data_IF_325986716630
#
_entry.id   IF_325986716630
#
_cell.length_a   1.000
_cell.length_b   1.000
_cell.length_c   1.000
_cell.angle_alpha   90.00
_cell.angle_beta   90.00
_cell.angle_gamma   90.00
#
_symmetry.space_group_name_H-M   'P 1'
#
loop_
_entity.id
_entity.type
_entity.pdbx_description
1 polymer ?
#
# COMPACT_ATOMS: atom_id res chain seq x y z
N UNK A 1 -14.27 -11.69 24.97
CA UNK A 1 -13.52 -12.76 24.33
C UNK A 1 -13.83 -11.59 22.56
N UNK A 2 -14.66 -11.20 22.14
CA UNK A 2 -14.75 -10.81 20.68
C UNK A 2 -13.54 -9.55 20.77
N UNK A 3 -12.96 -8.83 21.20
CA UNK A 3 -12.03 -8.06 20.86
C UNK A 3 -10.38 -8.27 21.28
N UNK A 4 -10.57 -9.68 21.64
CA UNK A 4 -9.47 -10.04 21.51
C UNK A 4 -9.29 -11.10 20.20
N UNK A 5 -10.13 -11.56 19.70
CA UNK A 5 -10.47 -12.31 18.59
C UNK A 5 -9.84 -11.74 17.44
N UNK A 6 -10.85 -9.95 17.61
CA UNK A 6 -10.51 -8.95 16.59
C UNK A 6 -9.21 -8.77 16.40
N UNK A 7 -8.09 -8.77 17.80
CA UNK A 7 -7.00 -8.53 17.56
C UNK A 7 -6.11 -9.75 16.87
N UNK A 8 -6.68 -10.29 17.19
CA UNK A 8 -5.11 -11.47 16.88
C UNK A 8 -5.92 -11.60 14.98
N UNK A 9 -7.13 -11.37 14.63
CA UNK A 9 -7.75 -11.34 13.44
C UNK A 9 -6.66 -10.19 12.51
N UNK A 10 -7.26 -9.10 12.76
CA UNK A 10 -6.29 -7.83 12.45
C UNK A 10 -4.72 -8.39 12.47
N UNK A 11 -3.97 -9.17 13.72
CA UNK A 11 -2.19 -9.84 13.74
C UNK A 11 -2.13 -10.59 12.78
N UNK A 12 -2.96 -11.34 12.72
CA UNK A 12 -2.50 -12.69 11.52
C UNK A 12 -3.63 -13.41 10.89
N UNK A 13 -4.62 -12.84 10.51
CA UNK A 13 -5.40 -12.69 9.22
C UNK A 13 -6.53 -13.73 9.32
N UNK A 14 -6.02 -14.88 10.17
CA UNK A 14 -6.33 -16.24 10.77
C UNK A 14 -6.30 -16.82 11.60
N UNK A 15 -6.99 -17.62 11.63
CA UNK A 15 -6.79 -18.09 13.46
C UNK A 15 -7.72 -18.02 14.45
N UNK A 16 -8.46 -16.82 14.31
CA UNK A 16 -9.59 -15.77 14.76
C UNK A 16 -10.76 -17.39 15.43
N UNK A 17 -10.88 -18.29 14.82
CA UNK A 17 -11.92 -19.01 14.82
C UNK A 17 -11.38 -20.08 15.68
N UNK A 18 -10.13 -20.69 15.17
CA UNK A 18 -9.82 -21.63 16.50
C UNK A 18 -9.17 -20.86 17.90
N UNK A 19 -8.67 -19.53 17.94
CA UNK A 19 -8.97 -19.27 19.33
C UNK A 19 -9.97 -19.67 19.60
N UNK A 20 -11.24 -19.32 19.47
CA UNK A 20 -12.43 -18.85 19.82
C UNK A 20 -12.70 -20.35 20.32
N UNK A 21 -12.50 -21.04 19.35
CA UNK A 21 -12.81 -22.85 19.72
C UNK A 21 -12.19 -23.25 20.84
N UNK A 22 -10.63 -23.31 20.90
CA UNK A 22 -9.77 -23.60 22.01
C UNK A 22 -10.01 -22.94 23.28
N UNK A 23 -10.25 -21.55 23.11
CA UNK A 23 -11.13 -20.90 24.78
C UNK A 23 -12.13 -21.22 24.74
N UNK A 24 -13.53 -21.84 24.06
CA UNK A 24 -14.37 -22.54 24.81
C UNK A 24 -14.44 -23.35 25.29
N UNK A 25 -13.33 -24.60 24.46
CA UNK A 25 -13.35 -25.73 24.90
C UNK A 25 -12.54 -25.88 26.51
N UNK A 26 -11.57 -24.43 26.43
CA UNK A 26 -11.06 -24.75 28.02
C UNK A 26 -11.85 -24.29 28.81
N UNK A 27 -13.17 -23.00 28.44
CA UNK A 27 -13.82 -22.96 29.51
C UNK A 27 -15.40 -23.80 29.72
N UNK A 28 -15.31 -24.60 28.86
CA UNK A 28 -16.29 -25.80 29.10
C UNK A 28 -15.87 -26.62 30.21
N UNK A 29 -14.66 -27.11 29.81
CA UNK A 29 -14.45 -28.09 30.94
C UNK A 29 -14.18 -27.53 32.15
N UNK A 30 -14.49 -26.07 32.58
CA UNK A 30 -14.11 -25.30 33.70
C UNK A 30 -15.56 -25.19 34.56
N UNK A 31 -16.44 -25.56 34.10
CA UNK A 31 -18.12 -25.65 35.03
C UNK A 31 -18.32 -25.54 35.88
N UNK A 32 -17.44 -26.43 36.82
CA UNK A 32 -17.99 -26.13 38.26
C UNK A 32 -17.50 -25.17 39.01
N UNK A 33 -17.57 -23.78 38.78
CA UNK A 33 -17.43 -22.58 39.61
C UNK A 33 -15.97 -22.11 39.98
N UNK A 34 -15.02 -22.64 39.41
CA UNK A 34 -13.67 -22.54 39.66
C UNK A 34 -12.80 -21.98 38.70
N UNK A 35 -13.62 -21.13 37.88
CA UNK A 35 -13.13 -20.57 36.79
C UNK A 35 -11.76 -19.62 37.09
N UNK A 36 -12.23 -18.66 37.85
CA UNK A 36 -11.48 -17.79 38.87
C UNK A 36 -9.91 -18.69 39.02
N UNK A 37 -10.10 -19.26 39.80
CA UNK A 37 -9.02 -20.49 39.85
C UNK A 37 -7.92 -21.42 38.63
N UNK A 38 -9.26 -21.93 38.10
CA UNK A 38 -8.53 -22.82 36.56
C UNK A 38 -8.14 -21.52 35.46
N UNK A 39 -8.29 -20.53 35.17
CA UNK A 39 -8.02 -19.83 33.93
C UNK A 39 -6.28 -19.54 34.77
N UNK A 40 -5.70 -18.64 35.57
CA UNK A 40 -4.69 -18.87 36.61
C UNK A 40 -3.48 -19.88 36.18
N UNK A 41 -4.55 -21.01 37.09
CA UNK A 41 -3.43 -22.33 36.79
C UNK A 41 -3.43 -23.46 35.57
N UNK A 42 -4.63 -22.86 34.42
CA UNK A 42 -4.15 -23.09 32.94
C UNK A 42 -2.96 -22.19 32.47
N UNK A 43 -3.36 -20.72 32.55
CA UNK A 43 -2.11 -20.09 32.28
C UNK A 43 -0.92 -20.97 33.11
N UNK A 44 -0.24 -20.51 34.00
CA UNK A 44 0.58 -20.79 34.44
C UNK A 44 1.04 -22.41 34.16
N UNK A 45 0.30 -23.32 34.58
CA UNK A 45 1.13 -24.61 34.19
C UNK A 45 1.00 -24.94 32.58
N UNK A 46 -0.19 -24.70 31.83
CA UNK A 46 0.21 -25.09 30.78
C UNK A 46 0.58 -23.97 29.45
N UNK A 47 0.09 -23.05 29.03
CA UNK A 47 0.48 -21.78 28.86
C UNK A 47 2.27 -21.42 28.92
N UNK A 48 2.00 -20.93 29.85
CA UNK A 48 3.09 -20.75 30.35
C UNK A 48 4.53 -21.53 29.75
N UNK A 49 4.14 -22.84 30.33
CA UNK A 49 5.28 -23.79 30.10
C UNK A 49 5.00 -24.35 28.42
N UNK A 50 4.31 -24.03 27.97
CA UNK A 50 4.18 -24.26 26.63
C UNK A 50 5.22 -23.25 25.92
N UNK A 51 5.08 -22.01 26.30
CA UNK A 51 6.15 -20.63 25.76
C UNK A 51 7.21 -20.71 26.39
N UNK A 52 7.49 -21.59 28.03
CA UNK A 52 8.79 -21.76 28.56
C UNK A 52 9.26 -23.12 27.63
N UNK A 53 9.02 -24.00 27.28
CA UNK A 53 9.48 -25.06 26.73
C UNK A 53 9.70 -24.56 25.24
N UNK A 54 9.38 -23.31 25.16
CA UNK A 54 9.55 -22.77 23.28
C UNK A 54 8.21 -23.48 22.45
N UNK A 55 7.59 -21.90 22.35
CA UNK A 55 6.96 -22.45 21.36
C UNK A 55 8.08 -21.98 19.61
N UNK A 56 9.11 -21.65 20.26
CA UNK A 56 9.84 -21.25 19.15
C UNK A 56 10.49 -22.72 18.56
N UNK A 57 11.01 -23.44 19.47
CA UNK A 57 11.34 -24.76 18.51
C UNK A 57 10.78 -25.48 18.05
N UNK A 58 9.59 -25.20 17.86
CA UNK A 58 7.90 -25.58 17.08
C UNK A 58 7.53 -24.56 15.96
N UNK A 59 8.61 -23.63 15.70
CA UNK A 59 8.10 -22.72 14.91
C UNK A 59 8.47 -22.79 13.75
N UNK A 60 7.97 -23.48 12.80
CA UNK A 60 8.59 -23.74 11.65
C UNK A 60 8.46 -22.52 10.58
N UNK A 61 9.50 -22.02 9.91
CA UNK A 61 8.94 -21.47 8.63
C UNK A 61 9.74 -22.25 7.58
N UNK A 62 8.29 -21.65 6.66
CA UNK A 62 8.34 -22.36 5.42
C UNK A 62 9.20 -21.32 4.13
N UNK A 63 10.10 -20.31 5.18
CA UNK A 63 10.46 -19.59 3.85
C UNK A 63 12.19 -19.62 4.39
N UNK A 64 12.86 -20.08 3.12
CA UNK A 64 14.84 -20.37 3.65
C UNK A 64 15.03 -19.38 5.02
N UNK A 65 15.66 -19.86 5.56
CA UNK A 65 16.98 -19.27 6.30
C UNK A 65 17.93 -18.61 5.62
N UNK A 66 17.88 -17.52 5.04
CA UNK A 66 18.81 -16.94 4.15
C UNK A 66 19.87 -16.36 4.53
N UNK A 67 21.12 -16.67 4.03
CA UNK A 67 22.28 -15.60 4.10
C UNK A 67 22.35 -14.48 3.63
N UNK A 68 23.29 -13.54 3.24
CA UNK A 68 23.92 -12.71 2.63
C UNK A 68 24.40 -13.31 1.19
N UNK A 69 23.79 -13.89 0.81
CA UNK A 69 24.38 -14.53 -0.81
C UNK A 69 23.91 -13.33 -1.95
N UNK A 70 25.25 -13.47 -2.75
CA UNK A 70 24.62 -12.31 -3.85
C UNK A 70 24.72 -12.84 -5.16
N UNK A 71 23.99 -12.59 -6.51
CA UNK A 71 23.37 -12.67 -7.32
C UNK A 71 22.66 -14.30 -7.66
N UNK A 72 23.08 -15.43 -8.75
CA UNK A 72 22.25 -16.32 -8.70
C UNK A 72 21.52 -17.52 -7.44
N UNK A 73 22.11 -16.94 -6.21
CA UNK A 73 21.56 -17.21 -5.29
C UNK A 73 20.44 -16.83 -4.82
N UNK A 74 20.29 -15.53 -4.72
CA UNK A 74 19.27 -14.63 -4.30
C UNK A 74 18.19 -14.30 -4.92
N UNK A 75 18.46 -15.02 -6.54
CA UNK A 75 16.88 -15.08 -7.07
C UNK A 75 16.81 -16.33 -6.78
N UNK A 76 17.59 -17.77 -6.50
CA UNK A 76 17.01 -18.93 -6.37
C UNK A 76 16.00 -18.91 -4.94
N UNK A 77 16.41 -18.01 -3.92
CA UNK A 77 16.27 -17.93 -2.75
C UNK A 77 14.75 -17.06 -2.60
N UNK A 78 14.51 -16.37 -3.88
CA UNK A 78 13.61 -15.34 -3.86
C UNK A 78 12.44 -16.45 -4.58
N UNK A 79 13.18 -17.09 -5.99
CA UNK A 79 11.94 -18.58 -6.40
C UNK A 79 11.40 -19.13 -5.28
N UNK A 80 12.53 -20.05 -4.52
CA UNK A 80 12.00 -20.66 -3.61
C UNK A 80 10.88 -19.83 -2.41
N UNK A 81 11.32 -18.85 -1.87
CA UNK A 81 10.44 -18.18 -0.83
C UNK A 81 8.73 -17.76 -1.65
N UNK A 82 8.99 -17.35 -2.88
CA UNK A 82 7.56 -17.34 -3.71
C UNK A 82 6.60 -18.68 -4.05
N UNK A 83 7.04 -19.95 -4.57
CA UNK A 83 7.28 -20.93 -4.17
C UNK A 83 6.17 -21.73 -2.81
N UNK A 84 6.89 -21.32 -1.47
CA UNK A 84 6.75 -21.71 -0.43
C UNK A 84 5.20 -20.58 0.35
N UNK A 85 5.30 -19.06 -0.52
CA UNK A 85 4.19 -18.84 -0.52
C UNK A 85 3.39 -19.05 -0.88
N UNK A 86 2.95 -19.47 -2.60
CA UNK A 86 2.03 -20.15 -2.73
C UNK A 86 1.38 -21.19 -1.88
N UNK A 87 2.30 -22.19 -1.77
CA UNK A 87 1.82 -23.71 -1.14
C UNK A 87 1.09 -22.91 0.38
N UNK A 88 1.45 -21.93 1.07
CA UNK A 88 0.59 -21.51 2.33
C UNK A 88 -0.41 -20.88 1.59
N UNK A 89 -0.61 -20.03 0.46
CA UNK A 89 -2.04 -19.25 -0.07
C UNK A 89 -3.05 -20.56 -0.14
N UNK A 90 -3.02 -21.25 -0.89
CA UNK A 90 -3.65 -22.56 -1.02
C UNK A 90 -4.76 -22.88 0.05
N UNK A 91 -4.32 -23.07 0.38
CA UNK A 91 -4.55 -23.57 1.99
C UNK A 91 -5.69 -23.15 2.68
N UNK A 92 -4.86 -21.77 2.65
CA UNK A 92 -5.64 -20.48 3.40
C UNK A 92 -6.72 -19.84 2.81
N UNK A 93 -6.66 -20.20 1.01
CA UNK A 93 -7.74 -19.48 0.65
C UNK A 93 -8.95 -20.38 0.32
N UNK A 94 -8.45 -21.66 0.55
CA UNK A 94 -9.62 -23.29 0.60
C UNK A 94 -11.06 -22.56 0.93
N UNK A 95 -11.16 -21.72 2.38
CA UNK A 95 -12.21 -21.10 2.79
C UNK A 95 -13.05 -19.87 2.48
N UNK A 96 -12.11 -19.66 1.91
CA UNK A 96 -12.79 -17.99 0.87
C UNK A 96 -12.58 -17.97 -0.18
N UNK A 97 -12.50 -18.92 -1.53
CA UNK A 97 -12.36 -18.50 -2.96
C UNK A 97 -12.74 -19.96 -3.21
N UNK A 98 -13.28 -19.83 -4.74
CA UNK A 98 -13.60 -21.41 -5.22
C UNK A 98 -12.21 -21.99 -5.94
N UNK A 99 -12.18 -23.45 -5.91
CA UNK A 99 -11.06 -23.97 -6.92
C UNK A 99 -10.08 -23.06 -8.32
N UNK A 100 -10.64 -22.76 -9.16
CA UNK A 100 -10.47 -22.13 -9.84
C UNK A 100 -9.91 -20.39 -9.35
N UNK A 101 -10.33 -19.49 -8.55
CA UNK A 101 -9.54 -18.44 -7.92
C UNK A 101 -8.68 -18.65 -6.83
N UNK A 102 -8.24 -19.60 -6.15
CA UNK A 102 -7.31 -20.21 -5.20
C UNK A 102 -6.03 -19.79 -5.97
N UNK A 103 -5.85 -21.35 -6.61
CA UNK A 103 -4.62 -21.17 -7.47
C UNK A 103 -4.38 -19.77 -8.20
N UNK A 104 -5.37 -18.57 -9.01
CA UNK A 104 -5.22 -17.53 -9.12
C UNK A 104 -4.67 -16.76 -8.39
N UNK A 105 -4.94 -16.50 -7.23
CA UNK A 105 -4.66 -15.84 -6.41
C UNK A 105 -3.29 -16.12 -5.44
N UNK A 106 -2.76 -17.06 -5.63
CA UNK A 106 -2.17 -17.53 -5.14
C UNK A 106 -0.65 -17.75 -6.01
N UNK A 107 -0.84 -17.92 -7.10
CA UNK A 107 0.23 -17.35 -8.25
C UNK A 107 0.43 -15.94 -7.95
N UNK A 108 -0.68 -15.05 -8.45
CA UNK A 108 -0.40 -13.19 -8.19
C UNK A 108 0.09 -12.93 -7.05
N UNK A 109 0.12 -13.81 -5.57
CA UNK A 109 0.59 -13.87 -4.53
C UNK A 109 2.51 -13.96 -4.81
N UNK A 110 2.68 -15.00 -5.36
CA UNK A 110 3.89 -14.98 -5.73
C UNK A 110 4.87 -14.46 -6.24
N UNK A 111 3.82 -13.66 -7.56
CA UNK A 111 4.35 -12.93 -8.63
C UNK A 111 4.83 -11.65 -7.77
N UNK A 112 3.70 -11.15 -6.74
CA UNK A 112 4.52 -9.69 -6.36
C UNK A 112 4.94 -10.45 -5.24
N UNK A 113 5.33 -11.55 -4.71
CA UNK A 113 6.69 -11.40 -4.06
C UNK A 113 7.87 -11.45 -4.73
N UNK A 114 8.24 -12.19 -5.69
CA UNK A 114 9.33 -12.27 -6.59
C UNK A 114 9.71 -10.85 -7.32
N UNK A 115 8.39 -9.76 -7.82
CA UNK A 115 8.46 -8.85 -8.46
C UNK A 115 9.04 -7.84 -6.95
N UNK A 116 8.38 -7.77 -5.89
CA UNK A 116 8.71 -6.80 -4.50
C UNK A 116 9.92 -7.41 -3.91
N UNK A 117 11.07 -8.63 -4.42
CA UNK A 117 12.02 -9.23 -3.35
C UNK A 117 11.84 -9.18 -2.11
N UNK A 118 10.45 -9.87 -2.12
CA UNK A 118 10.03 -10.03 -0.84
C UNK A 118 9.99 -11.56 -0.48
N UNK A 119 11.14 -12.27 -0.37
CA UNK A 119 11.01 -13.87 0.42
C UNK A 119 11.06 -14.26 1.77
N UNK A 120 11.40 -12.57 2.48
CA UNK A 120 12.10 -12.67 3.98
C UNK A 120 10.99 -12.00 4.75
N UNK A 121 10.41 -12.45 5.84
CA UNK A 121 9.97 -11.82 7.47
C UNK A 121 9.76 -11.04 7.39
N UNK A 122 10.85 -9.75 7.06
CA UNK A 122 10.36 -8.20 7.02
C UNK A 122 10.30 -7.74 5.78
N UNK A 123 10.64 -8.24 4.95
CA UNK A 123 10.32 -7.71 3.43
C UNK A 123 8.29 -7.79 2.92
N UNK A 124 8.20 -9.36 3.57
CA UNK A 124 6.56 -9.42 3.66
C UNK A 124 5.46 -9.20 4.42
N UNK A 125 6.43 -8.66 5.96
CA UNK A 125 5.29 -7.32 6.78
C UNK A 125 5.96 -6.30 6.12
N UNK A 126 6.43 -5.46 5.71
CA UNK A 126 6.31 -4.53 4.90
C UNK A 126 5.35 -4.35 3.70
N UNK A 127 5.48 -5.19 2.77
CA UNK A 127 4.56 -5.80 1.37
C UNK A 127 3.26 -5.85 1.99
N UNK A 128 3.12 -6.65 3.28
CA UNK A 128 1.58 -6.99 4.08
C UNK A 128 0.74 -5.72 4.58
N UNK A 129 1.92 -4.65 5.14
CA UNK A 129 1.33 -3.23 5.34
C UNK A 129 1.11 -1.83 4.08
N UNK A 130 1.93 -2.52 3.48
CA UNK A 130 1.97 -1.61 2.02
C UNK A 130 0.96 -2.11 0.56
N UNK A 131 0.37 -3.05 1.26
CA UNK A 131 -0.44 -3.83 0.03
C UNK A 131 -1.84 -2.89 -0.46
N UNK A 132 -2.51 -2.11 0.57
CA UNK A 132 -3.56 -1.44 0.35
C UNK A 132 -3.31 -0.03 -0.64
N UNK A 133 -1.94 0.61 -0.60
CA UNK A 133 -1.19 0.87 -1.75
C UNK A 133 -0.90 0.77 -2.86
N UNK A 134 -0.57 -0.79 -2.95
CA UNK A 134 -0.10 -1.67 -3.99
C UNK A 134 -1.05 -2.16 -4.46
N UNK A 135 -2.07 -2.20 -4.37
CA UNK A 135 -3.46 -2.78 -4.84
C UNK A 135 -4.09 -1.82 -4.89
N UNK A 136 -5.57 -2.38 -6.56
CA UNK A 136 -6.18 -1.64 -6.69
C UNK A 136 -7.33 -2.76 -7.42
N UNK A 137 -8.62 -2.78 -7.06
CA UNK A 137 -9.64 -3.42 -7.55
C UNK A 137 -10.42 -3.02 -8.52
N UNK A 138 -10.23 -3.27 -9.73
CA UNK A 138 -11.19 -3.23 -10.81
C UNK A 138 -12.86 -4.01 -10.90
N UNK A 139 -13.78 -3.54 -10.47
CA UNK A 139 -15.03 -3.87 -10.76
C UNK A 139 -15.41 -4.72 -12.04
N UNK A 140 -16.15 -5.52 -11.96
CA UNK A 140 -16.63 -6.32 -13.20
C UNK A 140 -15.80 -6.97 -14.66
N UNK A 141 -14.66 -7.06 -13.56
CA UNK A 141 -13.88 -7.85 -14.48
C UNK A 141 -13.64 -9.27 -13.78
N UNK A 142 -13.50 -10.61 -14.07
CA UNK A 142 -13.32 -11.60 -13.53
C UNK A 142 -11.67 -11.81 -12.75
N UNK A 143 -11.61 -12.57 -12.25
CA UNK A 143 -10.14 -12.72 -11.71
C UNK A 143 -9.25 -13.49 -12.70
N UNK A 144 -9.77 -14.02 -13.36
CA UNK A 144 -8.48 -14.13 -14.31
C UNK A 144 -7.83 -13.15 -15.15
N UNK A 145 -8.29 -12.27 -15.25
CA UNK A 145 -7.86 -10.73 -15.94
C UNK A 145 -6.84 -10.19 -14.28
N UNK A 146 -6.97 -10.57 -13.33
CA UNK A 146 -6.08 -9.70 -12.60
C UNK A 146 -4.93 -10.19 -12.89
N UNK A 147 -3.69 -8.84 -13.14
CA UNK A 147 -2.49 -9.42 -13.03
C UNK A 147 -1.32 -8.11 -12.20
N UNK A 148 0.06 -8.87 -12.03
CA UNK A 148 1.34 -8.04 -10.76
C UNK A 148 1.70 -7.16 -12.32
N UNK A 149 1.40 -5.71 -12.36
CA UNK A 149 2.20 -4.44 -12.97
C UNK A 149 3.20 -4.41 -12.53
N UNK A 150 4.27 -4.35 -13.19
CA UNK A 150 5.89 -3.33 -12.58
C UNK A 150 5.15 -1.75 -12.49
N UNK A 151 5.80 -1.09 -11.34
CA UNK A 151 5.26 0.74 -10.71
C UNK A 151 4.24 0.43 -9.65
N UNK A 152 3.86 1.99 -9.98
CA UNK A 152 2.50 2.18 -9.29
C UNK A 152 1.72 2.71 -9.93
N UNK A 153 0.00 1.68 -9.39
CA UNK A 153 -1.45 2.38 -10.08
C UNK A 153 -1.55 3.61 -9.61
N UNK A 154 -1.82 4.56 -10.22
CA UNK A 154 -2.98 5.95 -9.68
C UNK A 154 -4.43 5.59 -10.03
N UNK A 155 -4.71 5.68 -9.03
CA UNK A 155 -6.51 5.58 -9.23
C UNK A 155 -7.08 6.93 -9.33
N UNK A 156 -6.16 8.05 -10.05
CA UNK A 156 -6.38 9.51 -10.25
C UNK A 156 -6.27 9.68 -12.03
N UNK A 157 -7.41 10.12 -12.58
CA UNK A 157 -7.35 10.54 -14.22
C UNK A 157 -6.48 11.91 -14.10
N UNK A 158 -5.72 11.78 -15.32
CA UNK A 158 -5.30 12.80 -15.65
C UNK A 158 -6.00 14.05 -15.74
N UNK A 159 -5.70 15.12 -15.18
CA UNK A 159 -6.43 16.60 -15.29
C UNK A 159 -6.01 17.29 -17.00
N UNK A 160 -4.57 16.57 -17.10
CA UNK A 160 -4.04 17.02 -18.77
C UNK A 160 -3.58 15.48 -19.23
N UNK A 161 -3.85 15.28 -20.43
CA UNK A 161 -2.98 14.48 -20.68
C UNK A 161 -2.03 14.86 -22.23
N UNK A 162 -1.17 14.27 -21.82
CA UNK A 162 -0.19 14.80 -23.20
C UNK A 162 1.11 13.45 -23.59
N UNK A 163 0.26 12.44 -24.07
CA UNK A 163 1.18 11.09 -24.82
C UNK A 163 2.14 11.85 -25.51
N UNK A 164 3.47 11.91 -25.45
CA UNK A 164 4.41 12.25 -26.09
C UNK A 164 5.06 13.92 -26.28
N UNK A 165 4.56 14.47 -25.27
CA UNK A 165 4.76 15.94 -25.29
C UNK A 165 6.13 16.03 -24.77
N UNK A 166 6.55 15.21 -23.65
CA UNK A 166 8.12 15.93 -22.79
C UNK A 166 8.46 14.81 -21.96
N UNK A 167 9.95 14.30 -21.49
CA UNK A 167 10.74 13.62 -21.15
C UNK A 167 10.26 12.80 -19.75
N UNK A 168 11.18 11.92 -20.02
CA UNK A 168 10.73 10.74 -18.76
C UNK A 168 10.34 10.92 -17.70
N UNK A 169 10.54 12.49 -17.11
CA UNK A 169 10.63 12.41 -15.97
C UNK A 169 9.22 12.72 -15.15
N UNK A 170 9.30 12.37 -13.88
CA UNK A 170 7.90 12.10 -13.02
C UNK A 170 8.43 13.23 -11.93
N UNK A 171 7.63 14.38 -11.22
CA UNK A 171 7.78 15.43 -10.38
C UNK A 171 6.78 14.90 -9.53
N UNK A 172 6.92 15.43 -8.07
CA UNK A 172 5.98 15.07 -6.99
C UNK A 172 6.31 16.43 -6.47
N UNK A 173 4.49 17.40 -6.81
CA UNK A 173 4.65 18.32 -5.74
C UNK A 173 3.26 18.25 -5.20
N UNK A 174 3.66 19.25 -4.09
CA UNK A 174 2.71 19.46 -2.61
C UNK A 174 2.21 20.77 -2.35
N UNK A 175 2.08 21.43 -3.29
CA UNK A 175 1.84 22.80 -3.17
C UNK A 175 1.18 23.37 -4.97
N UNK A 176 0.30 24.01 -5.01
CA UNK A 176 0.06 24.67 -6.09
C UNK A 176 1.20 25.83 -6.66
N UNK A 177 1.60 25.42 -8.23
CA UNK A 177 2.37 25.94 -8.70
C UNK A 177 2.43 27.62 -8.92
N UNK A 178 0.95 27.73 -9.39
CA UNK A 178 0.44 29.45 -9.37
C UNK A 178 0.36 29.73 -7.84
N UNK A 179 1.21 30.92 -7.78
CA UNK A 179 0.82 31.65 -6.35
C UNK A 179 -0.01 32.09 -5.88
N UNK A 180 -0.67 32.13 -4.71
CA UNK A 180 -1.55 32.69 -3.98
C UNK A 180 -1.57 34.59 -4.46
N UNK A 181 -2.62 35.12 -3.74
CA UNK A 181 -2.61 36.59 -4.56
C UNK A 181 -2.09 36.97 -2.55
N UNK A 182 -2.87 35.90 -1.80
CA UNK A 182 -2.39 36.38 -0.20
C UNK A 182 -1.97 35.14 0.16
N UNK A 183 -1.25 35.46 1.38
CA UNK A 183 -0.82 34.32 2.29
C UNK A 183 -1.83 33.97 3.00
N UNK A 184 -1.68 32.54 3.91
CA UNK A 184 -2.48 32.04 4.36
C UNK A 184 -2.84 32.84 5.45
N UNK A 185 -4.35 33.07 5.58
CA UNK A 185 -4.14 34.10 6.92
C UNK A 185 -4.25 35.30 6.61
N UNK A 186 -3.96 35.99 5.74
CA UNK A 186 -3.61 37.50 4.85
C UNK A 186 -5.12 37.70 3.99
N UNK A 187 -5.30 39.19 4.10
CA UNK A 187 -6.81 39.34 3.36
C UNK A 187 -5.71 40.23 2.83
N UNK A 188 -6.79 39.67 1.51
CA UNK A 188 -6.36 40.66 0.03
C UNK A 188 -7.17 42.05 -0.46
N UNK A 189 -7.14 42.79 -0.05
CA UNK A 189 -7.57 44.36 -0.18
C UNK A 189 -7.72 44.63 -1.81
N UNK A 190 -8.84 44.45 -2.47
CA UNK A 190 -8.61 45.08 -3.66
C UNK A 190 -9.20 46.31 -4.30
N UNK A 191 -8.01 47.70 -4.05
CA UNK A 191 -8.50 48.88 -4.13
C UNK A 191 -8.76 48.82 -5.61
N UNK A 192 -8.54 48.25 -7.01
CA UNK A 192 -9.20 48.92 -8.04
C UNK A 192 -8.73 47.53 -9.34
N UNK A 193 -9.90 47.22 -9.62
CA UNK A 193 -10.27 46.36 -11.15
C UNK A 193 -8.52 46.20 -11.99
N UNK A 194 -7.99 47.11 -12.25
CA UNK A 194 -6.61 47.30 -13.04
C UNK A 194 -5.60 46.50 -12.00
N UNK A 195 -5.70 46.96 -11.16
CA UNK A 195 -4.42 46.14 -9.98
C UNK A 195 -5.17 44.54 -9.62
N UNK A 196 -6.05 44.23 -9.33
CA UNK A 196 -6.50 43.04 -9.65
C UNK A 196 -6.03 42.41 -10.86
N UNK A 197 -6.17 42.68 -12.36
CA UNK A 197 -5.72 42.27 -13.30
C UNK A 197 -5.01 41.79 -13.77
N UNK A 198 -4.10 42.98 -13.39
CA UNK A 198 -2.46 42.94 -13.26
C UNK A 198 -1.48 42.26 -12.48
N UNK A 199 -2.29 41.84 -11.21
CA UNK A 199 -2.11 40.55 -10.17
C UNK A 199 -2.32 39.30 -10.83
N UNK A 200 -3.60 38.99 -11.12
CA UNK A 200 -3.78 37.76 -11.59
C UNK A 200 -2.70 37.30 -12.93
N UNK A 201 -2.68 38.37 -13.80
CA UNK A 201 -1.89 38.10 -15.07
C UNK A 201 -0.05 37.79 -14.43
N UNK A 202 0.47 38.55 -13.29
CA UNK A 202 1.96 38.17 -12.53
C UNK A 202 1.49 36.79 -12.34
N UNK A 203 0.39 35.99 -11.37
CA UNK A 203 0.46 34.48 -10.68
C UNK A 203 0.45 33.87 -12.00
N UNK A 204 -0.21 34.38 -13.83
CA UNK A 204 -0.46 33.00 -14.41
C UNK A 204 0.88 33.09 -15.26
N UNK A 205 1.46 34.17 -15.35
CA UNK A 205 2.66 33.88 -16.01
C UNK A 205 4.29 33.38 -15.22
N UNK A 206 3.54 33.12 -13.73
CA UNK A 206 4.24 33.20 -12.62
C UNK A 206 4.38 31.36 -12.66
N UNK A 207 3.01 31.17 -12.81
CA UNK A 207 2.41 29.85 -13.53
C UNK A 207 3.41 28.61 -14.80
N UNK A 208 3.40 30.13 -15.54
CA UNK A 208 3.74 29.81 -16.95
C UNK A 208 5.49 29.43 -17.11
N UNK A 209 5.75 29.84 -16.29
CA UNK A 209 7.32 29.97 -16.20
C UNK A 209 7.84 29.22 -15.33
N UNK A 210 6.80 28.16 -14.22
CA UNK A 210 7.13 26.96 -13.81
C UNK A 210 6.84 25.97 -14.48
N UNK A 211 5.86 25.96 -15.19
CA UNK A 211 5.88 24.62 -16.32
C UNK A 211 7.06 24.33 -17.17
N UNK A 212 6.88 25.39 -17.56
CA UNK A 212 8.12 25.70 -19.00
C UNK A 212 9.61 25.10 -18.22
N UNK A 213 9.60 25.81 -17.12
CA UNK A 213 11.04 24.95 -16.28
C UNK A 213 10.82 23.68 -16.31
N UNK A 214 9.63 22.83 -15.43
CA UNK A 214 9.55 21.61 -15.45
C UNK A 214 9.89 21.05 -16.65
N UNK A 215 9.21 21.71 -17.89
CA UNK A 215 9.67 20.90 -19.21
C UNK A 215 10.69 21.33 -19.73
N UNK A 216 11.83 22.47 -19.94
CA UNK A 216 12.86 22.45 -20.09
C UNK A 216 14.16 21.23 -19.21
N UNK A 217 13.56 21.00 -17.97
CA UNK A 217 14.83 20.23 -17.36
C UNK A 217 14.11 18.71 -17.81
N UNK A 218 13.15 18.54 -18.66
CA UNK A 218 12.76 16.36 -18.88
C UNK A 218 11.63 16.00 -18.37
N UNK A 219 10.98 16.97 -17.98
CA UNK A 219 10.33 16.65 -16.96
C UNK A 219 8.50 16.42 -17.97
N UNK A 220 7.97 15.57 -18.28
CA UNK A 220 6.55 15.05 -18.39
C UNK A 220 5.43 15.06 -18.46
N UNK A 221 5.64 14.45 -16.60
CA UNK A 221 4.31 14.28 -15.86
C UNK A 221 4.84 14.96 -14.46
N UNK A 222 3.50 15.92 -14.19
CA UNK A 222 3.55 16.48 -13.10
C UNK A 222 1.93 15.58 -11.94
N UNK A 223 2.73 14.67 -10.62
CA UNK A 223 1.73 14.26 -9.92
C UNK A 223 1.84 15.39 -8.53
N UNK A 224 0.52 15.80 -8.56
CA UNK A 224 0.37 17.39 -7.49
C UNK A 224 -0.65 16.22 -6.74
N UNK A 225 0.08 16.58 -5.32
CA UNK A 225 -0.79 16.25 -3.87
C UNK A 225 -2.08 16.89 -3.51
N UNK A 226 -2.45 18.32 -4.14
CA UNK A 226 -3.33 19.51 -3.94
C UNK A 226 -4.29 19.28 -5.67
N UNK A 227 -5.25 20.07 -5.84
CA UNK A 227 -5.67 20.78 -7.09
C UNK A 227 -4.81 21.46 -7.70
N UNK A 228 -4.69 21.46 -8.96
CA UNK A 228 -3.68 22.81 -9.31
C UNK A 228 -5.07 23.76 -9.71
N UNK A 229 -4.50 25.35 -10.40
CA UNK A 229 -5.04 26.30 -10.88
C UNK A 229 -5.40 25.59 -12.51
N UNK A 230 -6.39 25.65 -13.39
CA UNK A 230 -6.71 25.87 -14.35
C UNK A 230 -5.60 26.75 -15.17
N UNK A 231 -4.96 27.69 -15.08
CA UNK A 231 -3.60 28.04 -15.80
C UNK A 231 -2.87 27.46 -15.48
N UNK A 232 -2.31 26.17 -14.83
CA UNK A 232 -1.22 25.89 -14.71
C UNK A 232 -1.66 24.70 -15.71
N UNK A 233 -2.96 23.96 -15.42
CA UNK A 233 -3.53 22.75 -16.41
C UNK A 233 -3.40 23.16 -17.59
N UNK A 234 -3.76 24.25 -18.31
CA UNK A 234 -3.38 24.74 -19.54
C UNK A 234 -2.36 25.18 -19.58
N UNK A 235 -1.29 25.84 -18.98
CA UNK A 235 0.05 25.60 -19.91
C UNK A 235 0.86 24.38 -19.66
N UNK A 236 0.35 23.59 -19.02
CA UNK A 236 1.08 22.11 -18.81
C UNK A 236 0.61 21.54 -20.23
N UNK A 237 -0.56 21.33 -20.38
CA UNK A 237 -0.75 21.33 -22.33
C UNK A 237 -0.06 21.72 -23.23
N UNK A 238 0.10 23.36 -23.15
CA UNK A 238 0.79 23.66 -23.94
C UNK A 238 2.31 23.63 -23.85
N UNK A 239 2.39 23.07 -23.41
CA UNK A 239 4.37 22.57 -22.54
C UNK A 239 4.22 21.29 -22.97
N UNK A 240 3.03 20.11 -23.24
CA UNK A 240 3.71 18.93 -23.46
C UNK A 240 3.33 17.81 -21.91
N UNK A 241 3.39 18.77 -20.77
CA UNK A 241 3.06 17.85 -19.58
C UNK A 241 2.23 17.46 -18.85
N UNK A 242 1.96 16.47 -19.08
CA UNK A 242 0.83 15.90 -18.37
C UNK A 242 0.25 15.76 -17.05
N UNK A 243 -0.60 16.05 -16.07
CA UNK A 243 -0.98 16.39 -15.29
C UNK A 243 -1.89 15.26 -14.25
N UNK A 244 -1.64 14.58 -13.39
CA UNK A 244 -2.36 14.12 -12.67
C UNK A 244 -2.44 14.95 -10.79
N UNK A 245 -3.76 15.32 -10.73
CA UNK A 245 -3.74 15.75 -9.29
C UNK A 245 -4.57 15.36 -8.09
N UNK A 246 -4.50 16.21 -7.03
CA UNK A 246 -5.27 15.06 -5.73
C UNK A 246 -4.78 13.76 -5.26
N UNK A 247 -3.36 13.61 -5.74
CA UNK A 247 -2.51 12.51 -5.11
C UNK A 247 -2.59 12.46 -3.52
N UNK A 248 -3.08 11.10 -2.82
CA UNK A 248 -2.78 10.88 -1.43
C UNK A 248 -1.26 11.20 -1.52
N UNK A 249 -0.88 11.92 -0.01
CA UNK A 249 0.05 11.75 0.41
C UNK A 249 0.76 10.63 1.06
N UNK A 250 0.02 9.31 1.32
CA UNK A 250 0.30 8.39 1.77
C UNK A 250 0.79 7.34 0.71
N UNK A 251 0.79 7.79 -0.86
CA UNK A 251 1.09 7.06 -1.62
C UNK A 251 2.89 7.02 -1.42
N UNK A 252 3.46 7.98 -1.24
CA UNK A 252 4.89 8.61 -0.94
C UNK A 252 5.22 8.56 -0.06
N UNK A 253 4.86 8.54 1.59
CA UNK A 253 5.70 8.10 2.47
C UNK A 253 5.57 6.72 3.25
#
# INVERSE_FOLDING_TARGET
MAARACRLQGATGDGAKTFVLLLAAVLSEARDGSLRRALPAFERRVLRRAVARGVRPRALSAFPAGGAGAGAEAELELELGGAALQALLEPYLRGRLGPGGRRRVALLGRELCVRCGACRRPALRLLGRRFPQLHAAAAGLPLGRSAVLPGVLLRRDFAAYCPGGAGPLAVLVARCLRPALAAPGAECEVRSERRHRAALRRCAGTAEAAVERLRSRGVGLLLSCVKQHEEVIYYAKLHGVSVVECLSRRLWR
#
